data_IF_917474336093
#
_entry.id   IF_917474336093
#
_cell.length_a   1.000
_cell.length_b   1.000
_cell.length_c   1.000
_cell.angle_alpha   90.00
_cell.angle_beta   90.00
_cell.angle_gamma   90.00
#
_symmetry.space_group_name_H-M   'P 1'
#
loop_
_entity.id
_entity.type
_entity.pdbx_description
1 polymer ?
#
# COMPACT_ATOMS: atom_id res chain seq x y z
N UNK A 1 -21.73 -4.66 14.77
CA UNK A 1 -20.92 -5.80 14.44
C UNK A 1 -19.93 -5.16 13.02
N UNK A 2 -18.72 -5.02 12.83
CA UNK A 2 -17.48 -5.05 11.99
C UNK A 2 -18.15 -6.19 11.08
N UNK A 3 -18.07 -5.70 9.67
CA UNK A 3 -17.98 -6.59 8.43
C UNK A 3 -16.70 -7.37 8.04
N UNK A 4 -16.64 -8.48 8.14
CA UNK A 4 -15.50 -8.71 7.25
C UNK A 4 -15.54 -8.62 5.64
N UNK A 5 -14.35 -7.93 5.10
CA UNK A 5 -14.26 -7.48 4.35
C UNK A 5 -13.07 -7.74 3.60
N UNK A 6 -12.02 -9.10 3.81
CA UNK A 6 -11.09 -9.91 3.42
C UNK A 6 -11.74 -10.06 2.17
N UNK A 7 -10.67 -10.30 1.02
CA UNK A 7 -10.46 -10.59 -0.30
C UNK A 7 -11.39 -9.74 -0.84
N UNK A 8 -11.61 -7.83 -0.42
CA UNK A 8 -12.67 -7.49 -1.13
C UNK A 8 -12.03 -6.06 -2.00
N UNK A 9 -10.44 -6.39 -1.75
CA UNK A 9 -10.35 -4.90 -2.87
C UNK A 9 -10.31 -5.07 -4.19
N UNK A 10 -10.30 -4.33 -5.19
CA UNK A 10 -10.12 -4.39 -6.48
C UNK A 10 -9.53 -3.65 -6.74
N UNK A 11 -8.75 -4.28 -8.18
CA UNK A 11 -7.86 -3.73 -9.07
C UNK A 11 -8.27 -3.57 -10.38
N UNK A 12 -7.70 -2.70 -10.94
CA UNK A 12 -8.15 -2.14 -12.33
C UNK A 12 -7.33 -1.04 -13.59
N UNK A 13 -7.09 -1.76 -14.30
CA UNK A 13 -6.50 -0.92 -15.12
C UNK A 13 -7.11 -0.06 -15.85
N UNK A 14 -6.78 1.55 -15.44
CA UNK A 14 -7.47 2.53 -16.09
C UNK A 14 -7.23 3.27 -16.72
N UNK A 15 -5.73 2.82 -17.24
CA UNK A 15 -5.02 3.82 -18.68
C UNK A 15 -3.74 2.52 -19.25
N UNK A 16 -2.86 3.17 -19.84
CA UNK A 16 -1.78 2.52 -20.77
C UNK A 16 -0.89 1.78 -19.26
N UNK A 17 -0.53 3.48 -18.67
CA UNK A 17 0.00 3.06 -17.69
C UNK A 17 -0.20 3.21 -16.08
N UNK A 18 -1.40 3.40 -15.91
CA UNK A 18 -2.23 2.96 -14.38
C UNK A 18 -2.86 2.31 -14.31
N UNK A 19 -2.66 1.88 -12.63
CA UNK A 19 -3.44 0.70 -12.38
C UNK A 19 -4.03 1.15 -11.05
N UNK A 20 -5.09 1.17 -11.02
CA UNK A 20 -5.82 1.58 -9.83
C UNK A 20 -6.68 0.13 -8.89
N UNK A 21 -6.44 0.40 -7.10
CA UNK A 21 -6.57 -0.35 -6.43
C UNK A 21 -7.71 0.33 -5.59
N UNK A 22 -8.54 -0.66 -4.69
CA UNK A 22 -9.77 0.39 -4.11
C UNK A 22 -10.11 -0.92 -2.97
N UNK A 23 -10.01 -0.59 -1.70
CA UNK A 23 -10.13 -0.97 -0.31
C UNK A 23 -11.06 -0.51 0.41
N UNK A 24 -11.88 -1.03 0.99
CA UNK A 24 -13.08 0.02 2.12
C UNK A 24 -12.55 -0.93 3.68
N UNK A 25 -12.36 -0.26 4.42
CA UNK A 25 -12.62 -0.53 6.01
C UNK A 25 -13.39 -0.10 7.01
N UNK A 26 -14.01 -0.49 8.20
CA UNK A 26 -14.60 -0.21 9.12
C UNK A 26 -14.01 0.25 9.87
N UNK A 27 -13.39 1.51 9.78
CA UNK A 27 -12.73 2.28 10.52
C UNK A 27 -12.37 3.95 10.24
N UNK A 28 -12.26 4.51 11.22
CA UNK A 28 -12.25 6.35 10.88
C UNK A 28 -10.90 6.61 10.33
N UNK A 29 -10.87 7.34 9.14
CA UNK A 29 -9.78 7.66 8.36
C UNK A 29 -8.56 8.16 9.09
N UNK A 30 -8.74 8.73 10.32
CA UNK A 30 -7.25 9.14 11.12
C UNK A 30 -7.03 7.85 11.08
N UNK A 31 -7.34 6.69 11.80
CA UNK A 31 -6.89 5.66 12.17
C UNK A 31 -6.34 4.62 10.94
N UNK A 32 -7.16 5.28 9.77
CA UNK A 32 -6.60 4.42 8.39
C UNK A 32 -5.19 4.83 8.29
N UNK A 33 -5.41 6.16 8.17
CA UNK A 33 -3.87 6.85 7.62
C UNK A 33 -2.90 6.64 8.32
N UNK A 34 -3.08 6.45 10.00
CA UNK A 34 -1.81 6.22 11.19
C UNK A 34 -1.65 4.44 11.04
N UNK A 35 -2.32 3.54 10.91
CA UNK A 35 -2.27 2.46 10.05
C UNK A 35 -1.22 2.07 9.00
N UNK A 36 -1.46 3.21 8.19
CA UNK A 36 -0.24 3.21 6.53
C UNK A 36 0.77 4.00 6.77
N UNK A 37 0.94 4.77 7.82
CA UNK A 37 2.35 5.32 7.94
C UNK A 37 3.04 5.02 8.84
N UNK A 38 2.53 4.57 10.10
CA UNK A 38 3.62 4.71 11.39
C UNK A 38 4.00 3.14 10.90
N UNK A 39 5.41 3.06 11.28
CA UNK A 39 6.22 2.13 10.86
C UNK A 39 6.06 0.93 11.70
N UNK A 40 5.66 1.06 13.26
CA UNK A 40 5.21 0.12 13.59
C UNK A 40 4.19 -0.85 13.48
N UNK A 41 3.26 -0.51 12.61
CA UNK A 41 1.98 -0.47 12.26
C UNK A 41 2.07 -1.59 10.16
N UNK A 42 2.79 -0.20 9.82
CA UNK A 42 3.50 -0.84 8.22
C UNK A 42 4.07 -2.17 8.43
N UNK A 43 5.09 -2.59 9.52
CA UNK A 43 5.99 -3.75 9.36
C UNK A 43 5.00 -4.63 10.04
N UNK A 44 4.00 -4.46 10.42
CA UNK A 44 2.84 -6.01 10.39
C UNK A 44 2.05 -6.37 9.78
N UNK A 45 1.35 -5.21 8.56
CA UNK A 45 0.72 -5.05 7.49
C UNK A 45 1.02 -5.48 6.37
N UNK A 46 2.47 -4.46 6.22
CA UNK A 46 2.68 -4.55 4.78
C UNK A 46 2.61 -6.06 3.69
N UNK A 47 4.17 -7.34 4.32
CA UNK A 47 4.39 -8.05 3.79
C UNK A 47 3.03 -9.03 3.96
N UNK A 48 2.83 -9.74 2.29
CA UNK A 48 1.85 -10.64 2.27
C UNK A 48 2.18 -12.02 2.86
N UNK A 49 3.75 -12.45 3.25
CA UNK A 49 4.05 -13.25 3.61
C UNK A 49 4.36 -13.69 5.15
N UNK A 50 4.67 -15.14 5.67
CA UNK A 50 4.53 -14.89 7.18
C UNK A 50 5.35 -14.06 8.12
N UNK A 51 6.67 -13.98 7.19
CA UNK A 51 7.65 -12.92 7.81
C UNK A 51 6.98 -11.46 8.03
N UNK A 52 7.10 -10.50 9.01
CA UNK A 52 7.22 -9.45 9.42
C UNK A 52 8.12 -8.51 8.32
N UNK A 53 8.58 -7.37 8.24
CA UNK A 53 9.15 -6.70 7.48
C UNK A 53 10.46 -6.90 8.09
N UNK A 54 11.90 -6.83 7.93
CA UNK A 54 12.96 -6.53 8.86
C UNK A 54 13.32 -5.50 8.71
N UNK A 55 13.09 -4.66 7.04
CA UNK A 55 13.28 -3.37 7.55
C UNK A 55 11.88 -2.52 6.94
N UNK A 56 11.67 -1.32 8.30
CA UNK A 56 10.71 -0.55 7.77
C UNK A 56 10.78 0.56 8.13
N UNK A 57 11.37 2.07 7.41
CA UNK A 57 11.75 3.10 7.36
C UNK A 57 11.06 4.24 6.91
N UNK A 58 9.95 4.76 7.47
CA UNK A 58 9.55 5.90 7.27
C UNK A 58 9.95 7.10 7.66
N UNK A 59 10.00 7.92 7.12
CA UNK A 59 10.37 9.55 7.16
C UNK A 59 9.13 10.32 6.69
N UNK A 60 8.24 10.41 7.54
CA UNK A 60 6.69 10.87 6.80
C UNK A 60 7.11 12.43 6.84
N UNK A 61 7.62 12.73 5.94
CA UNK A 61 7.60 14.33 5.61
C UNK A 61 7.96 14.60 4.16
N UNK A 62 7.46 15.59 3.35
CA UNK A 62 7.71 15.93 2.15
C UNK A 62 9.25 16.02 1.73
N UNK A 63 9.89 15.54 0.67
CA UNK A 63 11.13 15.35 0.71
C UNK A 63 11.49 13.58 1.28
N UNK A 64 11.07 13.47 2.27
CA UNK A 64 11.31 12.37 2.93
C UNK A 64 11.31 10.93 2.26
N UNK A 65 11.91 9.68 2.79
CA UNK A 65 12.00 8.79 2.40
C UNK A 65 11.58 7.12 3.13
N UNK A 66 10.94 6.57 2.59
CA UNK A 66 10.75 5.03 3.19
C UNK A 66 11.40 4.04 2.52
N UNK A 67 11.61 2.96 3.08
CA UNK A 67 11.90 1.56 2.47
C UNK A 67 11.35 0.37 3.75
N UNK A 68 10.48 -0.59 2.73
CA UNK A 68 10.19 -1.63 3.17
C UNK A 68 11.08 -2.83 2.76
N UNK A 69 11.07 -3.83 3.30
CA UNK A 69 11.80 -5.06 3.18
C UNK A 69 11.68 -6.31 3.66
N UNK A 70 11.51 -7.55 3.46
CA UNK A 70 10.71 -8.86 3.89
C UNK A 70 11.67 -9.66 3.23
N UNK A 71 11.69 -11.04 3.91
CA UNK A 71 12.01 -12.29 3.21
C UNK A 71 10.65 -12.56 2.72
N UNK A 72 10.99 -13.20 1.30
CA UNK A 72 9.44 -14.24 0.70
C UNK A 72 10.31 -15.61 1.29
N UNK A 73 9.21 -17.08 1.03
CA UNK A 73 9.52 -18.25 2.14
C UNK A 73 11.12 -18.78 0.92
N UNK A 74 10.95 -18.49 -0.12
CA UNK A 74 12.49 -19.40 -0.91
C UNK A 74 13.28 -18.42 -0.59
N UNK A 75 13.81 -17.53 0.00
CA UNK A 75 14.84 -16.91 1.31
C UNK A 75 15.32 -15.67 0.72
N UNK A 76 13.98 -15.07 -0.90
CA UNK A 76 14.84 -13.74 -1.04
C UNK A 76 14.42 -12.79 -0.95
N UNK A 77 14.56 -11.91 -0.96
CA UNK A 77 13.96 -10.29 -0.09
C UNK A 77 14.00 -9.76 -1.33
N UNK A 78 12.53 -8.79 -0.92
CA UNK A 78 11.95 -8.60 -1.41
C UNK A 78 11.68 -6.69 -0.62
N UNK A 79 12.12 -5.97 -1.74
CA UNK A 79 12.00 -4.71 -0.82
C UNK A 79 11.45 -3.21 -1.95
N UNK A 80 11.02 -2.47 -1.44
CA UNK A 80 10.54 -1.20 -1.81
C UNK A 80 10.64 0.20 -1.06
N UNK A 81 11.08 0.91 -2.25
CA UNK A 81 11.42 2.49 -1.64
C UNK A 81 10.75 3.48 -2.30
N UNK A 82 10.82 4.28 -1.89
CA UNK A 82 10.21 5.81 -2.72
C UNK A 82 10.59 7.37 -1.48
N UNK A 83 10.00 8.43 -2.34
CA UNK A 83 10.10 9.36 -1.48
C UNK A 83 8.81 10.21 -1.60
N UNK A 84 8.50 10.56 -0.76
CA UNK A 84 7.38 11.19 -0.22
C UNK A 84 7.14 13.07 -1.37
N UNK A 85 6.48 12.69 -2.19
CA UNK A 85 6.25 13.98 -3.00
C UNK A 85 5.02 15.05 -2.65
N UNK A 86 3.94 14.59 -1.92
CA UNK A 86 2.94 15.26 -1.19
C UNK A 86 1.87 14.46 -0.20
N UNK A 87 1.79 15.36 1.00
CA UNK A 87 1.46 14.37 2.23
C UNK A 87 -0.06 15.27 2.96
N UNK A 88 -1.21 15.39 2.80
CA UNK A 88 -2.51 15.56 2.96
C UNK A 88 -2.92 14.78 4.10
N UNK A 89 -2.33 15.06 5.67
CA UNK A 89 -3.14 14.23 6.49
C UNK A 89 -4.27 14.29 6.68
N UNK A 90 -5.40 14.08 7.04
CA UNK A 90 -5.07 12.10 6.98
C UNK A 90 -5.88 11.75 5.11
N UNK A 91 -6.03 12.70 4.62
CA UNK A 91 -6.73 12.23 2.92
C UNK A 91 -5.69 11.84 2.05
N UNK A 92 -4.53 12.02 1.67
CA UNK A 92 -3.70 11.94 0.61
C UNK A 92 -2.21 11.86 0.78
N UNK A 93 -1.34 10.99 0.22
CA UNK A 93 0.11 11.12 0.05
C UNK A 93 0.03 10.34 -1.49
N UNK A 94 1.74 11.42 -1.88
CA UNK A 94 1.90 10.69 -3.55
C UNK A 94 3.34 10.94 -3.08
N UNK A 95 3.71 9.64 -3.53
CA UNK A 95 4.75 8.98 -3.10
C UNK A 95 5.22 8.51 -4.57
N UNK A 96 6.81 8.40 -4.65
CA UNK A 96 7.60 7.49 -5.58
C UNK A 96 7.31 6.44 -5.36
N UNK A 97 6.93 5.36 -5.97
CA UNK A 97 7.40 4.02 -5.55
C UNK A 97 8.05 3.00 -6.81
N UNK A 98 8.94 2.14 -5.91
CA UNK A 98 9.71 1.65 -6.60
C UNK A 98 10.51 -0.03 -6.23
N UNK A 99 10.12 -0.80 -6.95
CA UNK A 99 10.30 -2.76 -6.52
C UNK A 99 11.78 -2.76 -6.60
N UNK A 100 12.75 -3.08 -6.10
CA UNK A 100 14.44 -3.35 -6.30
C UNK A 100 14.05 -4.45 -6.96
N UNK A 101 13.41 -5.05 -7.68
CA UNK A 101 13.66 -5.76 -8.16
C UNK A 101 13.46 -5.83 -9.82
N UNK A 102 12.98 -4.68 -9.57
CA UNK A 102 13.07 -3.58 -11.34
C UNK A 102 13.09 -2.47 -11.16
N UNK A 103 14.62 -1.65 -10.92
CA UNK A 103 14.61 -0.45 -10.19
C UNK A 103 14.46 0.33 -11.45
N UNK A 104 14.77 0.16 -12.68
CA UNK A 104 14.25 1.17 -13.77
C UNK A 104 12.57 1.65 -14.25
N UNK A 105 11.88 0.90 -13.15
CA UNK A 105 10.05 1.16 -13.56
C UNK A 105 9.65 1.31 -12.20
N UNK A 106 10.30 2.07 -11.73
CA UNK A 106 9.66 3.82 -10.66
C UNK A 106 8.28 4.35 -11.40
N UNK A 107 7.32 4.14 -10.09
CA UNK A 107 6.18 4.24 -10.23
C UNK A 107 5.96 5.54 -9.17
N UNK A 108 4.60 6.72 -9.90
CA UNK A 108 4.43 7.26 -8.85
C UNK A 108 2.75 6.87 -8.01
N UNK A 109 3.02 6.83 -6.95
CA UNK A 109 1.74 6.21 -6.29
C UNK A 109 0.78 7.58 -5.38
N UNK A 110 -0.53 7.75 -5.95
CA UNK A 110 -1.39 8.20 -5.81
C UNK A 110 -2.18 7.92 -4.31
N UNK A 111 -2.53 7.71 -2.87
CA UNK A 111 -2.87 7.18 -2.00
C UNK A 111 -3.96 8.51 -1.73
N UNK A 112 -5.38 7.86 -1.85
CA UNK A 112 -6.59 8.72 -0.90
C UNK A 112 -7.41 8.34 -0.06
N UNK A 113 -7.57 8.66 0.54
CA UNK A 113 -8.67 8.09 1.61
C UNK A 113 -10.43 9.21 1.87
N UNK A 114 -10.80 8.43 1.85
CA UNK A 114 -12.27 9.34 1.81
C UNK A 114 -13.23 8.60 3.37
N UNK A 115 -14.18 9.40 3.70
CA UNK A 115 -14.50 8.35 4.93
C UNK A 115 -15.86 8.82 5.20
N UNK A 116 -17.03 8.07 4.92
CA UNK A 116 -18.24 7.99 5.09
C UNK A 116 -19.41 6.83 5.96
N UNK A 117 -19.55 7.50 7.12
CA UNK A 117 -20.37 6.91 8.00
C UNK A 117 -19.50 6.01 8.91
N UNK A 118 -18.59 6.19 9.18
CA UNK A 118 -17.38 5.27 9.73
C UNK A 118 -16.54 4.25 9.17
N UNK A 119 -16.93 4.36 7.59
CA UNK A 119 -16.15 3.54 6.48
C UNK A 119 -15.15 4.72 5.92
N UNK A 120 -14.32 4.14 5.59
CA UNK A 120 -12.39 4.68 5.07
C UNK A 120 -12.71 4.13 3.74
N UNK A 121 -12.62 4.67 2.67
CA UNK A 121 -12.68 3.82 1.09
C UNK A 121 -11.00 4.42 1.13
N UNK A 122 -10.41 3.52 0.92
CA UNK A 122 -9.25 4.01 0.20
C UNK A 122 -8.92 3.60 -1.27
N UNK A 123 -8.13 4.32 -1.52
CA UNK A 123 -8.08 4.49 -3.44
C UNK A 123 -6.53 4.55 -3.93
N UNK A 124 -5.99 3.44 -4.34
CA UNK A 124 -4.71 3.60 -4.81
C UNK A 124 -4.52 3.61 -6.05
N UNK A 125 -3.42 4.60 -6.88
CA UNK A 125 -3.08 4.98 -8.18
C UNK A 125 -1.56 4.73 -8.60
N UNK A 126 -1.08 3.83 -9.00
CA UNK A 126 0.24 3.37 -9.57
C UNK A 126 0.24 4.07 -10.84
N UNK A 127 0.70 4.62 -11.71
CA UNK A 127 1.39 5.66 -12.60
C UNK A 127 2.66 5.07 -12.86
N UNK A 128 2.48 4.17 -14.29
CA UNK A 128 4.32 3.89 -14.27
C UNK A 128 4.56 4.53 -15.76
N UNK A 129 5.78 4.63 -16.03
CA UNK A 129 6.60 5.52 -17.25
C UNK A 129 5.70 4.86 -18.27
N UNK A 130 5.55 3.56 -18.71
CA UNK A 130 4.86 3.52 -19.47
C UNK A 130 4.48 2.05 -19.79
N UNK A 131 3.73 1.04 -20.63
CA UNK A 131 2.72 -0.22 -20.64
C UNK A 131 3.45 -1.28 -20.39
N UNK A 132 5.27 -0.86 -20.45
CA UNK A 132 6.08 -1.94 -20.17
C UNK A 132 6.01 -2.27 -18.89
N UNK A 133 6.48 -0.91 -18.49
CA UNK A 133 6.94 -1.38 -16.54
C UNK A 133 5.07 -1.67 -15.91
N UNK A 134 4.49 -0.92 -16.36
CA UNK A 134 2.72 -1.49 -15.73
C UNK A 134 2.72 -3.25 -16.15
N UNK A 135 3.26 -3.41 -17.52
CA UNK A 135 3.20 -4.78 -17.48
C UNK A 135 3.57 -5.99 -16.92
N UNK A 136 5.08 -5.25 -16.52
CA UNK A 136 6.16 -5.90 -14.89
C UNK A 136 5.35 -6.33 -14.12
N UNK A 137 4.74 -5.53 -13.69
CA UNK A 137 4.22 -5.01 -12.27
C UNK A 137 3.03 -5.92 -12.08
N UNK A 138 1.80 -5.79 -13.17
CA UNK A 138 0.49 -5.76 -13.37
C UNK A 138 0.49 -7.13 -13.73
N UNK A 139 0.32 -8.60 -13.62
CA UNK A 139 -0.20 -9.73 -14.42
C UNK A 139 -1.32 -10.05 -14.14
N UNK A 140 -2.10 -9.15 -13.35
CA UNK A 140 -3.50 -10.40 -13.31
C UNK A 140 -3.41 -10.61 -11.80
N UNK A 141 -2.60 -10.88 -11.24
CA UNK A 141 -2.60 -11.63 -9.43
C UNK A 141 -2.28 -10.74 -8.31
N UNK A 142 -3.67 -10.61 -7.73
CA UNK A 142 -3.18 -9.35 -6.45
C UNK A 142 -3.75 -10.29 -5.18
N UNK A 143 -3.22 -11.39 -5.56
CA UNK A 143 -2.98 -12.07 -3.89
C UNK A 143 -2.44 -11.43 -2.81
N UNK A 144 -0.97 -11.18 -3.05
CA UNK A 144 -0.25 -11.01 -2.15
C UNK A 144 -0.62 -9.53 -1.92
N UNK A 145 -1.37 -8.36 -2.63
CA UNK A 145 -2.32 -7.57 -1.71
C UNK A 145 -3.30 -7.85 -1.38
N UNK A 146 -4.12 -8.35 -1.51
CA UNK A 146 -5.48 -9.23 -0.89
C UNK A 146 -4.74 -9.04 0.71
N UNK A 147 -3.57 -10.20 0.94
CA UNK A 147 -3.32 -10.42 2.18
C UNK A 147 -2.88 -9.63 2.71
N UNK A 148 -2.28 -8.58 2.03
CA UNK A 148 -1.78 -7.15 3.00
C UNK A 148 -2.51 -6.59 3.50
N UNK A 149 -4.10 -6.44 2.86
CA UNK A 149 -4.89 -4.95 3.25
C UNK A 149 -5.95 -6.34 4.11
N UNK A 150 -6.15 -7.24 3.80
CA UNK A 150 -6.71 -8.19 5.21
C UNK A 150 -5.60 -8.26 6.49
N UNK A 151 -4.58 -8.40 6.40
CA UNK A 151 -3.66 -7.79 7.60
C UNK A 151 -4.10 -6.49 8.20
N UNK A 152 -4.17 -5.37 6.99
CA UNK A 152 -4.33 -4.15 7.14
C UNK A 152 -6.04 -3.82 8.69
N UNK A 153 -6.99 -4.76 8.09
CA UNK A 153 -7.97 -4.54 8.24
C UNK A 153 -8.20 -5.07 9.75
N UNK A 154 -7.50 -6.17 9.98
CA UNK A 154 -7.11 -7.09 11.42
C UNK A 154 -6.50 -5.92 12.52
N UNK A 155 -5.72 -5.27 11.72
CA UNK A 155 -4.82 -4.51 12.50
C UNK A 155 -5.57 -3.43 13.26
N UNK A 156 -6.37 -2.64 12.09
CA UNK A 156 -7.21 -1.55 12.39
C UNK A 156 -8.39 -1.85 13.25
N UNK A 157 -8.84 -2.90 13.25
CA UNK A 157 -10.11 -3.58 14.11
C UNK A 157 -9.61 -3.87 16.00
N UNK A 158 -8.02 -4.17 15.63
CA UNK A 158 -7.71 -4.40 16.86
C UNK A 158 -7.15 -3.01 17.79
N UNK A 159 -7.01 -2.07 17.10
CA UNK A 159 -6.75 -0.24 16.90
C UNK A 159 -7.78 0.57 17.78
N UNK A 160 -9.03 -0.34 17.55
CA UNK A 160 -10.38 0.95 17.36
C UNK A 160 -10.79 0.20 18.55
#
# INVERSE_FOLDING_TARGET
MKGNRHGTATTEVISECEVKTQRAFDAPMDLVFDALTKPEHVRVHFSPDPEPLHICEIDLRVGGKYHYAWYAPEGYECSFRGTFLEIERPTRIVATWMFEGWPDDEAIETMALTEDGGVTTMTDVLRFKDRASLGDHFQGDNRGMQTSFDQLEDLVAELS
#
